data_IF_121256569808
#
_entry.id   IF_121256569808
#
_cell.length_a   1.000
_cell.length_b   1.000
_cell.length_c   1.000
_cell.angle_alpha   90.00
_cell.angle_beta   90.00
_cell.angle_gamma   90.00
#
_symmetry.space_group_name_H-M   'P 1'
#
loop_
_entity.id
_entity.type
_entity.pdbx_description
1 polymer ?
#
# COMPACT_ATOMS: atom_id res chain seq x y z
N UNK A 1 -70.46 21.93 4.64
CA UNK A 1 -69.94 20.85 3.38
C UNK A 1 -68.35 21.03 4.19
N UNK A 2 -67.86 22.23 4.36
CA UNK A 2 -66.75 22.91 4.44
C UNK A 2 -65.82 22.20 5.65
N UNK A 3 -66.71 21.98 6.26
CA UNK A 3 -65.66 21.56 7.89
C UNK A 3 -65.89 19.82 7.80
N UNK A 4 -66.30 19.22 6.78
CA UNK A 4 -66.06 17.89 6.54
C UNK A 4 -64.92 17.52 5.43
N UNK A 5 -65.04 18.86 4.70
CA UNK A 5 -63.59 18.75 3.80
C UNK A 5 -62.51 19.26 4.36
N UNK A 6 -62.52 20.31 5.39
CA UNK A 6 -61.33 20.04 6.34
C UNK A 6 -60.69 19.34 7.26
N UNK A 7 -61.66 18.76 7.70
CA UNK A 7 -61.42 17.27 8.44
C UNK A 7 -60.57 16.57 7.55
N UNK A 8 -61.02 16.04 6.29
CA UNK A 8 -60.67 14.95 5.28
C UNK A 8 -59.07 15.93 4.58
N UNK A 9 -58.84 17.06 4.94
CA UNK A 9 -57.41 17.80 4.62
C UNK A 9 -56.51 17.87 5.44
N UNK A 10 -56.87 17.34 6.98
CA UNK A 10 -56.30 17.24 8.15
C UNK A 10 -56.11 15.80 8.02
N UNK A 11 -56.81 14.82 7.66
CA UNK A 11 -56.48 13.57 7.92
C UNK A 11 -55.45 13.07 6.77
N UNK A 12 -55.15 13.60 5.71
CA UNK A 12 -54.57 13.47 4.70
C UNK A 12 -53.41 14.00 4.84
N UNK A 13 -53.25 14.89 5.54
CA UNK A 13 -51.98 15.64 5.74
C UNK A 13 -51.37 14.45 6.65
N UNK A 14 -51.87 14.36 7.95
CA UNK A 14 -51.63 13.22 9.34
C UNK A 14 -51.16 12.33 8.86
N UNK A 15 -51.15 11.76 7.53
CA UNK A 15 -51.52 10.25 7.06
C UNK A 15 -50.25 10.43 6.34
N UNK A 16 -49.50 11.59 5.87
CA UNK A 16 -48.85 11.81 4.88
C UNK A 16 -47.84 11.84 5.85
N UNK A 17 -47.12 12.51 6.80
CA UNK A 17 -46.53 12.87 7.65
C UNK A 17 -45.96 11.17 8.54
N UNK A 18 -46.95 10.51 9.11
CA UNK A 18 -46.59 9.34 9.82
C UNK A 18 -46.10 8.35 8.32
N UNK A 19 -46.81 8.05 7.24
CA UNK A 19 -45.87 7.37 6.10
C UNK A 19 -44.36 8.14 5.86
N UNK A 20 -44.01 9.50 5.73
CA UNK A 20 -42.63 10.41 5.98
C UNK A 20 -42.05 9.60 6.97
N UNK A 21 -42.60 9.84 8.17
CA UNK A 21 -41.77 8.86 9.23
C UNK A 21 -41.67 7.84 9.19
N UNK A 22 -42.32 7.32 9.31
CA UNK A 22 -42.42 5.49 8.57
C UNK A 22 -41.38 5.01 7.65
N UNK A 23 -41.05 5.74 6.29
CA UNK A 23 -40.07 5.63 5.38
C UNK A 23 -39.04 6.21 5.90
N UNK A 24 -38.48 7.49 7.10
CA UNK A 24 -37.40 7.90 7.57
C UNK A 24 -37.03 7.20 8.30
N UNK A 25 -37.68 6.47 9.41
CA UNK A 25 -37.76 5.60 10.54
C UNK A 25 -37.05 3.90 9.95
N UNK A 26 -38.19 3.84 8.48
CA UNK A 26 -37.21 2.40 8.07
C UNK A 26 -35.98 2.67 6.96
N UNK A 27 -35.96 3.91 6.76
CA UNK A 27 -34.53 4.17 6.20
C UNK A 27 -33.44 4.23 7.20
N UNK A 28 -33.60 4.75 8.48
CA UNK A 28 -32.86 4.41 9.44
C UNK A 28 -32.48 3.63 10.28
N UNK A 29 -33.50 2.36 10.43
CA UNK A 29 -33.62 1.11 11.25
C UNK A 29 -33.24 0.26 9.82
N UNK A 30 -33.42 0.22 8.62
CA UNK A 30 -32.53 -0.12 7.54
C UNK A 30 -30.60 0.18 7.10
N UNK A 31 -30.90 1.33 7.35
CA UNK A 31 -29.69 1.75 7.61
C UNK A 31 -28.72 1.19 8.59
N UNK A 32 -29.13 1.35 9.85
CA UNK A 32 -28.34 0.76 11.07
C UNK A 32 -27.97 -0.85 10.84
N UNK A 33 -28.72 -1.57 10.31
CA UNK A 33 -29.11 -3.09 10.13
C UNK A 33 -28.03 -3.07 8.61
N UNK A 34 -28.36 -2.22 7.47
CA UNK A 34 -27.43 -2.48 6.28
C UNK A 34 -25.84 -1.89 6.40
N UNK A 35 -25.71 -1.00 7.56
CA UNK A 35 -24.50 -0.27 7.99
C UNK A 35 -23.97 -1.45 8.61
N UNK A 36 -24.44 -2.16 9.63
CA UNK A 36 -23.70 -3.62 10.09
C UNK A 36 -23.63 -4.16 9.19
N UNK A 37 -24.20 -4.14 7.86
CA UNK A 37 -23.62 -5.62 6.70
C UNK A 37 -22.39 -4.35 5.61
N UNK A 38 -22.63 -3.56 5.71
CA UNK A 38 -21.54 -2.62 4.98
C UNK A 38 -20.40 -2.73 5.60
N UNK A 39 -20.26 -2.60 7.24
CA UNK A 39 -18.80 -3.02 8.15
C UNK A 39 -18.20 -4.37 8.04
N UNK A 40 -17.37 -4.03 7.36
CA UNK A 40 -16.23 -5.20 7.06
C UNK A 40 -16.23 -5.34 8.59
N UNK A 41 -16.25 -6.72 9.29
CA UNK A 41 -15.88 -7.03 10.29
C UNK A 41 -14.91 -7.49 10.41
N UNK A 42 -13.80 -6.29 11.01
CA UNK A 42 -12.07 -6.52 10.95
C UNK A 42 -12.15 -7.54 12.54
N UNK A 43 -10.93 -8.13 11.74
CA UNK A 43 -10.48 -9.47 13.01
C UNK A 43 -9.48 -8.43 14.01
N UNK A 44 -9.85 -8.88 15.28
CA UNK A 44 -9.33 -7.84 16.31
C UNK A 44 -7.89 -8.59 16.78
N UNK A 45 -6.93 -8.21 16.89
CA UNK A 45 -5.48 -8.78 17.45
C UNK A 45 -5.08 -9.38 16.73
N UNK A 46 -5.34 -9.46 15.39
CA UNK A 46 -4.71 -10.57 14.48
C UNK A 46 -3.42 -9.65 13.46
N UNK A 47 -3.47 -8.53 13.50
CA UNK A 47 -2.39 -7.95 12.81
C UNK A 47 -1.13 -7.47 13.67
N UNK A 48 -0.22 -7.28 13.01
CA UNK A 48 0.78 -6.47 13.89
C UNK A 48 1.52 -5.64 12.57
N UNK A 49 2.28 -4.20 13.16
CA UNK A 49 2.66 -3.61 12.72
C UNK A 49 3.89 -4.49 12.08
N UNK A 50 4.60 -3.37 11.06
CA UNK A 50 5.79 -3.86 10.02
C UNK A 50 6.97 -4.18 10.79
N UNK A 51 7.86 -5.12 10.89
CA UNK A 51 8.62 -5.40 11.83
C UNK A 51 10.24 -4.76 11.15
N UNK A 52 10.85 -3.82 12.17
CA UNK A 52 11.53 -3.32 12.16
C UNK A 52 13.00 -4.36 12.27
N UNK A 53 14.13 -4.59 11.81
CA UNK A 53 15.06 -5.23 12.15
C UNK A 53 15.81 -4.06 12.82
N UNK A 54 16.92 -4.31 14.28
CA UNK A 54 17.79 -3.55 14.95
C UNK A 54 19.22 -3.59 14.34
N UNK A 55 19.75 -2.95 14.11
CA UNK A 55 21.18 -2.71 13.51
C UNK A 55 22.00 -3.66 13.76
N UNK A 56 22.78 -4.07 13.08
CA UNK A 56 23.98 -5.34 13.69
C UNK A 56 23.08 -6.75 13.62
N UNK A 57 23.43 -7.30 11.96
CA UNK A 57 23.78 -8.65 11.75
C UNK A 57 25.16 -8.85 11.63
N UNK A 58 25.83 -9.76 12.78
CA UNK A 58 27.40 -9.58 12.66
C UNK A 58 27.65 -11.42 12.38
N UNK A 59 26.65 -12.50 11.96
CA UNK A 59 26.81 -13.25 11.51
C UNK A 59 27.56 -13.53 10.17
N UNK A 60 28.17 -14.30 9.51
CA UNK A 60 29.33 -14.50 8.42
C UNK A 60 28.26 -15.76 7.40
N UNK A 61 28.08 -14.60 6.42
CA UNK A 61 27.68 -16.22 5.22
C UNK A 61 29.03 -16.78 5.03
N UNK A 62 28.75 -17.70 4.47
CA UNK A 62 29.44 -18.53 4.06
C UNK A 62 29.67 -18.84 2.17
N UNK A 63 28.05 -18.18 2.28
CA UNK A 63 27.89 -18.31 0.57
C UNK A 63 28.70 -17.66 -0.20
N UNK A 64 29.16 -18.18 -1.75
CA UNK A 64 29.53 -17.35 -2.40
C UNK A 64 28.89 -16.32 -3.28
N UNK A 65 27.51 -16.17 -2.89
CA UNK A 65 26.85 -15.26 -3.80
C UNK A 65 27.18 -13.68 -3.29
N UNK A 66 27.80 -12.78 -4.68
CA UNK A 66 28.43 -11.70 -4.52
C UNK A 66 27.47 -10.40 -4.23
N UNK A 67 26.08 -10.62 -3.85
CA UNK A 67 24.94 -9.75 -3.95
C UNK A 67 24.26 -9.99 -3.08
N UNK A 68 24.37 -11.37 -2.62
CA UNK A 68 23.35 -11.80 -1.19
C UNK A 68 23.85 -12.54 0.19
N UNK A 69 23.91 -11.67 0.85
CA UNK A 69 24.10 -12.29 2.48
C UNK A 69 22.85 -12.92 3.04
N UNK A 70 22.73 -14.37 2.61
CA UNK A 70 21.50 -15.32 3.29
C UNK A 70 21.59 -15.44 4.98
N UNK A 71 22.20 -14.60 5.75
CA UNK A 71 22.42 -14.51 7.17
C UNK A 71 21.93 -13.13 7.65
N UNK A 72 21.78 -12.16 6.84
CA UNK A 72 21.44 -10.72 7.11
C UNK A 72 19.57 -11.13 6.94
N UNK A 73 18.83 -10.29 7.83
CA UNK A 73 17.76 -10.14 7.66
C UNK A 73 16.78 -9.21 7.62
N UNK A 74 17.11 -8.26 7.26
CA UNK A 74 16.48 -6.77 6.35
C UNK A 74 17.39 -6.28 5.33
N UNK A 75 16.84 -5.60 4.43
CA UNK A 75 17.59 -5.52 3.02
C UNK A 75 19.09 -4.95 3.36
N UNK A 76 18.92 -3.95 4.29
CA UNK A 76 20.72 -3.49 4.75
C UNK A 76 21.38 -4.72 4.74
N UNK A 77 21.08 -5.36 5.09
CA UNK A 77 21.99 -6.64 5.73
C UNK A 77 22.19 -7.97 4.79
N UNK A 78 21.21 -7.79 4.25
CA UNK A 78 20.41 -9.43 3.11
C UNK A 78 21.25 -9.06 2.00
N UNK A 79 21.13 -7.83 1.26
CA UNK A 79 21.60 -7.35 -0.12
C UNK A 79 22.75 -6.53 -0.11
N UNK A 80 23.64 -7.48 -0.60
CA UNK A 80 25.08 -6.20 -1.26
C UNK A 80 25.17 -5.53 -2.13
N UNK A 81 25.50 -4.17 -2.01
CA UNK A 81 26.32 -3.40 -3.37
C UNK A 81 26.92 -4.35 -4.24
N UNK A 82 26.53 -3.95 -5.40
CA UNK A 82 27.77 -4.34 -6.74
C UNK A 82 28.93 -4.15 -6.52
N UNK A 83 29.74 -4.80 -6.59
CA UNK A 83 31.18 -4.13 -6.53
C UNK A 83 31.71 -2.55 -7.23
N UNK A 84 32.34 -2.39 -5.85
CA UNK A 84 32.94 -0.56 -6.37
C UNK A 84 31.42 0.45 -6.16
N UNK A 85 30.30 -0.03 -5.86
CA UNK A 85 29.18 0.68 -5.62
C UNK A 85 28.92 1.02 -4.01
N UNK A 86 28.67 1.92 -3.35
CA UNK A 86 28.94 2.01 -2.04
C UNK A 86 26.47 2.46 -1.71
N UNK A 87 26.31 2.00 -0.58
CA UNK A 87 25.19 2.75 -0.54
C UNK A 87 24.97 4.03 0.07
N UNK A 88 24.18 4.57 -1.14
CA UNK A 88 23.75 6.07 -0.28
C UNK A 88 23.55 6.58 1.21
N UNK A 89 23.56 7.44 1.82
CA UNK A 89 23.85 7.09 3.48
C UNK A 89 22.20 7.68 3.98
N UNK A 90 21.24 7.09 4.58
CA UNK A 90 19.97 7.05 4.77
C UNK A 90 20.14 7.65 6.30
N UNK A 91 19.27 8.95 6.32
CA UNK A 91 18.40 9.92 7.18
C UNK A 91 18.09 9.04 8.46
N UNK A 92 18.81 9.05 9.81
CA UNK A 92 17.96 8.19 11.01
C UNK A 92 17.12 8.51 10.98
N UNK A 93 15.61 7.27 10.98
CA UNK A 93 14.09 7.82 10.88
C UNK A 93 13.77 8.32 9.96
N UNK A 94 14.57 8.39 8.90
CA UNK A 94 13.97 8.98 7.15
C UNK A 94 13.50 7.44 6.51
N UNK A 95 12.96 7.70 5.89
CA UNK A 95 12.08 6.58 4.85
C UNK A 95 13.06 5.69 4.48
N UNK A 96 14.12 5.73 3.65
CA UNK A 96 15.08 4.87 3.54
C UNK A 96 15.34 4.36 4.66
N UNK A 97 15.96 4.90 5.66
CA UNK A 97 16.17 3.80 6.42
C UNK A 97 15.27 3.03 6.96
N UNK A 98 13.85 3.18 7.11
CA UNK A 98 12.78 2.09 7.43
C UNK A 98 12.82 1.31 6.29
N UNK A 99 12.57 1.52 4.86
CA UNK A 99 12.66 0.21 4.31
C UNK A 99 13.70 -0.22 4.44
N UNK A 100 15.42 0.54 4.54
CA UNK A 100 16.05 -0.64 4.45
C UNK A 100 16.57 -1.42 5.95
N UNK A 101 15.46 -1.14 6.47
CA UNK A 101 14.86 -2.22 8.17
C UNK A 101 13.99 -2.81 8.31
N UNK A 102 13.03 -2.69 7.30
CA UNK A 102 11.99 -3.71 7.16
C UNK A 102 12.42 -5.46 7.06
N UNK A 103 11.92 -6.27 8.08
CA UNK A 103 12.52 -7.38 8.17
C UNK A 103 12.17 -8.06 7.11
N UNK A 104 12.96 -9.42 6.66
CA UNK A 104 12.94 -10.20 5.53
C UNK A 104 12.27 -11.25 6.17
N UNK A 105 11.96 -12.23 5.67
CA UNK A 105 11.54 -13.79 5.87
C UNK A 105 12.94 -14.61 6.10
N UNK A 106 13.58 -15.64 6.41
CA UNK A 106 14.37 -16.32 6.49
C UNK A 106 14.99 -16.53 4.61
N UNK A 107 16.39 -16.75 4.61
CA UNK A 107 17.11 -16.85 3.07
C UNK A 107 16.13 -17.77 2.39
N UNK A 108 16.08 -18.22 1.09
CA UNK A 108 15.16 -19.34 -0.13
C UNK A 108 13.86 -19.36 0.74
N UNK A 109 13.47 -18.74 1.39
CA UNK A 109 11.36 -18.36 1.63
C UNK A 109 10.97 -18.79 0.11
N UNK A 110 10.23 -19.38 0.09
CA UNK A 110 9.20 -18.89 -1.60
C UNK A 110 8.02 -18.25 -1.46
N UNK A 111 8.21 -17.11 -2.33
CA UNK A 111 7.29 -16.24 -2.86
C UNK A 111 5.87 -16.83 -2.57
N UNK A 112 4.91 -16.12 -2.04
CA UNK A 112 3.84 -17.47 -1.33
C UNK A 112 2.53 -16.29 -2.45
N UNK A 113 1.09 -16.63 -2.78
CA UNK A 113 0.20 -15.98 -2.87
C UNK A 113 -0.83 -15.89 -1.79
N UNK A 114 -2.14 -15.07 -1.76
CA UNK A 114 -2.80 -15.20 -0.77
C UNK A 114 -3.30 -16.54 -0.35
N UNK A 115 -3.12 -17.16 -1.32
CA UNK A 115 -3.86 -18.74 -1.04
C UNK A 115 -3.13 -19.66 -0.77
N UNK A 116 -1.88 -19.29 -0.33
CA UNK A 116 -0.71 -20.56 0.33
C UNK A 116 -0.30 -21.30 -1.35
N UNK A 117 -0.28 -20.63 -2.21
CA UNK A 117 0.41 -21.12 -3.90
C UNK A 117 1.32 -20.63 -3.68
N UNK A 118 2.35 -21.22 -4.20
CA UNK A 118 3.93 -20.92 -4.49
C UNK A 118 4.31 -20.40 -5.69
N UNK A 119 4.85 -19.06 -5.36
CA UNK A 119 4.85 -18.43 -6.90
C UNK A 119 6.43 -18.89 -7.70
N UNK A 120 7.55 -18.77 -6.48
CA UNK A 120 8.40 -19.13 -6.82
C UNK A 120 9.07 -20.20 -5.57
N UNK A 121 10.12 -21.13 -5.71
CA UNK A 121 10.39 -21.95 -4.89
C UNK A 121 11.59 -21.70 -4.45
N UNK A 122 12.09 -20.61 -4.29
CA UNK A 122 12.80 -19.76 -3.35
C UNK A 122 13.61 -18.76 -3.86
N UNK A 123 13.14 -17.38 -2.82
CA UNK A 123 13.46 -16.07 -2.74
C UNK A 123 14.39 -15.71 -1.89
N UNK A 124 15.38 -14.92 -2.23
CA UNK A 124 16.12 -14.08 -0.68
C UNK A 124 15.42 -13.28 -0.14
N UNK A 125 14.83 -12.46 -0.90
CA UNK A 125 14.24 -10.85 -0.60
C UNK A 125 12.82 -11.10 0.13
N UNK A 126 11.76 -11.57 0.73
CA UNK A 126 10.90 -11.74 0.83
C UNK A 126 10.47 -11.22 2.33
N UNK A 127 9.86 -10.18 2.20
CA UNK A 127 9.16 -9.44 3.11
C UNK A 127 7.95 -10.14 4.73
N UNK A 128 8.94 -9.93 5.69
CA UNK A 128 8.05 -10.58 7.16
C UNK A 128 6.79 -9.10 7.07
N UNK A 129 6.04 -9.37 6.43
CA UNK A 129 4.33 -8.48 6.83
C UNK A 129 3.81 -9.55 6.08
N UNK A 130 2.00 -9.75 6.60
CA UNK A 130 1.06 -10.43 6.43
C UNK A 130 1.11 -9.88 4.88
N UNK A 131 -0.09 -10.82 4.48
CA UNK A 131 -1.16 -10.38 2.89
C UNK A 131 -2.22 -9.71 3.22
N UNK A 132 -2.44 -9.80 4.54
CA UNK A 132 -4.08 -9.67 5.08
C UNK A 132 -4.58 -11.19 5.02
N UNK A 133 -6.21 -10.66 5.28
CA UNK A 133 -6.94 -11.73 4.59
C UNK A 133 -7.66 -11.88 3.10
N UNK A 134 -7.06 -12.81 2.22
CA UNK A 134 -7.89 -12.68 1.16
C UNK A 134 -6.69 -12.27 0.01
N UNK A 135 -7.50 -12.04 -1.47
CA UNK A 135 -7.13 -11.30 -2.42
C UNK A 135 -6.56 -9.73 -2.52
N UNK A 136 -6.37 -9.51 -1.28
CA UNK A 136 -6.28 -7.84 -0.92
C UNK A 136 -5.12 -7.27 -1.11
N UNK A 137 -4.29 -7.60 -0.70
CA UNK A 137 -3.07 -6.87 -0.79
C UNK A 137 -2.21 -7.16 -1.93
N UNK A 138 -2.57 -6.60 -3.21
CA UNK A 138 -2.16 -6.45 -4.08
C UNK A 138 -1.23 -5.61 -4.40
N UNK A 139 -0.32 -5.28 -5.72
CA UNK A 139 0.37 -4.77 -6.31
C UNK A 139 0.39 -2.99 -5.62
N UNK A 140 -0.19 -2.59 -5.77
CA UNK A 140 -0.59 -1.16 -5.00
C UNK A 140 -1.21 -0.82 -3.82
N UNK A 141 -1.66 -1.97 -3.27
CA UNK A 141 -1.77 -2.44 -1.52
C UNK A 141 -0.99 -2.52 -1.01
N UNK A 142 0.44 -2.90 -1.40
CA UNK A 142 1.51 -3.29 -0.69
C UNK A 142 2.48 -1.67 -0.59
N UNK A 143 2.86 -1.37 -1.45
CA UNK A 143 3.22 0.23 -1.87
C UNK A 143 2.38 1.26 -0.90
N UNK A 144 0.88 1.24 -0.82
CA UNK A 144 0.27 2.24 0.06
C UNK A 144 0.31 1.51 1.89
N UNK A 145 0.38 0.21 1.84
CA UNK A 145 0.65 -0.12 3.03
C UNK A 145 2.01 0.36 3.52
N UNK A 146 3.35 0.29 2.66
CA UNK A 146 4.51 0.27 3.34
C UNK A 146 4.84 2.03 3.96
N UNK A 147 4.13 2.97 2.74
CA UNK A 147 4.14 4.08 2.70
C UNK A 147 3.18 4.46 4.28
N UNK A 148 2.06 3.89 4.92
CA UNK A 148 1.54 4.23 5.53
C UNK A 148 1.77 3.39 6.87
N UNK A 149 2.90 2.68 6.62
CA UNK A 149 3.50 1.75 8.16
C UNK A 149 4.53 2.99 8.68
N UNK A 150 5.18 3.55 7.55
CA UNK A 150 6.17 4.61 7.95
C UNK A 150 5.72 5.50 8.46
N UNK A 151 4.86 6.32 7.50
CA UNK A 151 3.79 7.33 8.76
C UNK A 151 3.00 7.15 10.12
N UNK A 152 2.80 5.80 10.22
CA UNK A 152 1.75 5.27 11.21
C UNK A 152 3.00 5.28 12.53
N UNK A 153 4.67 4.38 12.18
CA UNK A 153 5.24 4.09 12.87
C UNK A 153 6.22 5.28 13.57
N UNK A 154 6.10 6.34 12.89
CA UNK A 154 6.83 7.72 13.10
C UNK A 154 6.01 8.92 13.53
N UNK A 155 4.64 8.33 13.77
CA UNK A 155 3.86 9.20 14.23
C UNK A 155 3.29 10.63 13.73
N UNK A 156 3.47 10.21 11.89
CA UNK A 156 3.47 11.02 11.17
C UNK A 156 1.67 10.89 10.47
N UNK A 157 1.03 10.01 11.57
CA UNK A 157 -0.80 9.97 11.10
C UNK A 157 -1.38 10.91 9.88
N UNK A 158 -1.18 12.18 10.21
CA UNK A 158 -2.13 12.95 8.92
C UNK A 158 -1.18 12.89 7.61
N UNK A 159 -0.21 12.51 7.78
CA UNK A 159 0.46 12.29 6.03
C UNK A 159 -0.20 11.35 5.28
N UNK A 160 -1.30 10.25 6.28
CA UNK A 160 -1.99 9.18 5.50
C UNK A 160 -2.90 9.63 4.93
N UNK A 161 -3.04 9.77 3.79
CA UNK A 161 -4.42 9.92 2.71
C UNK A 161 -3.94 9.59 1.20
N UNK A 162 -5.45 9.01 0.99
CA UNK A 162 -5.22 8.35 -0.33
C UNK A 162 -6.44 8.69 -1.21
N UNK A 163 -6.27 8.78 -2.28
CA UNK A 163 -7.96 8.75 -3.03
C UNK A 163 -8.31 7.23 -3.71
N UNK A 164 -9.80 7.34 -3.25
CA UNK A 164 -10.27 5.78 -4.26
C UNK A 164 -10.17 6.06 -6.08
N UNK A 165 -10.40 5.35 -6.50
CA UNK A 165 -10.48 5.26 -7.45
C UNK A 165 -11.78 6.09 -8.38
N UNK A 166 -13.01 6.76 -7.26
CA UNK A 166 -13.75 7.79 -7.58
C UNK A 166 -13.70 9.06 -7.20
N UNK A 167 -11.92 8.96 -7.03
CA UNK A 167 -11.40 10.50 -6.71
C UNK A 167 -12.02 10.92 -4.96
N UNK A 168 -12.84 10.22 -4.26
CA UNK A 168 -12.80 10.47 -3.15
C UNK A 168 -11.66 10.49 -2.09
N UNK A 169 -11.19 11.55 -1.55
CA UNK A 169 -9.97 11.53 -0.63
C UNK A 169 -10.53 10.43 0.88
N UNK A 170 -9.29 9.68 1.47
CA UNK A 170 -9.81 9.08 2.37
C UNK A 170 -8.59 9.49 3.51
N UNK A 171 -8.88 10.55 4.56
CA UNK A 171 -8.08 10.60 5.41
C UNK A 171 -7.56 9.63 6.69
N UNK A 172 -6.72 9.12 7.00
CA UNK A 172 -6.70 8.40 8.05
C UNK A 172 -7.27 9.19 9.70
N UNK A 173 -7.04 10.11 9.56
CA UNK A 173 -7.24 11.44 10.69
C UNK A 173 -9.12 11.46 11.23
N UNK A 174 -9.10 11.30 9.74
CA UNK A 174 -11.08 11.42 9.29
C UNK A 174 -11.43 9.76 10.13
N UNK A 175 -11.05 8.93 9.66
CA UNK A 175 -11.11 7.50 10.35
C UNK A 175 -10.94 7.44 11.75
N UNK A 176 -9.59 7.87 12.45
CA UNK A 176 -9.74 7.56 13.38
C UNK A 176 -10.30 8.45 14.90
N UNK A 177 -11.01 9.86 14.09
CA UNK A 177 -12.01 10.36 14.40
C UNK A 177 -13.67 10.16 14.53
N UNK A 178 -12.90 8.87 14.17
CA UNK A 178 -15.06 7.55 13.61
C UNK A 178 -15.47 7.46 12.50
N UNK A 179 -15.24 7.92 11.65
CA UNK A 179 -15.62 8.32 10.34
C UNK A 179 -15.23 6.72 9.40
N UNK A 180 -16.12 6.19 8.79
CA UNK A 180 -16.19 5.05 7.71
C UNK A 180 -16.42 5.25 6.64
N UNK A 181 -15.91 4.60 5.52
CA UNK A 181 -16.22 4.50 4.48
C UNK A 181 -17.14 3.54 4.05
N UNK A 182 -18.73 4.35 3.29
CA UNK A 182 -19.57 3.72 2.64
C UNK A 182 -19.75 4.10 1.20
N UNK A 183 -19.83 2.84 0.56
CA UNK A 183 -19.45 2.76 -0.80
C UNK A 183 -20.78 2.02 -1.27
N UNK A 184 -21.11 3.09 -2.18
CA UNK A 184 -22.36 2.07 -3.31
C UNK A 184 -22.24 1.97 -4.68
N UNK A 185 -21.92 0.84 -5.70
CA UNK A 185 -21.85 1.51 -6.98
C UNK A 185 -20.51 2.56 -7.31
N UNK A 186 -20.29 3.86 -7.92
CA UNK A 186 -19.29 4.05 -8.10
C UNK A 186 -19.31 5.58 -7.06
N UNK A 187 -20.19 5.57 -6.35
CA UNK A 187 -20.46 7.03 -5.29
C UNK A 187 -20.06 6.50 -3.59
N UNK A 188 -18.88 7.02 -3.35
CA UNK A 188 -18.66 6.67 -1.62
C UNK A 188 -18.48 8.16 -0.72
N UNK A 189 -18.53 7.87 0.17
CA UNK A 189 -18.33 9.07 1.31
C UNK A 189 -18.31 8.18 2.69
N UNK A 190 -17.34 9.48 3.42
CA UNK A 190 -17.11 8.74 4.60
C UNK A 190 -18.32 9.86 5.78
N UNK A 191 -18.57 8.82 6.62
CA UNK A 191 -19.74 9.15 7.74
C UNK A 191 -19.03 8.85 8.82
N UNK A 192 -19.96 9.53 10.41
CA UNK A 192 -19.26 9.07 11.43
C UNK A 192 -20.27 7.99 11.92
N UNK A 193 -19.04 6.67 11.95
CA UNK A 193 -20.11 5.50 12.32
C UNK A 193 -19.34 4.80 13.58
N UNK A 194 -18.36 5.24 13.86
CA UNK A 194 -18.01 4.31 14.86
C UNK A 194 -17.48 5.33 16.02
N UNK A 195 -16.86 5.07 17.34
CA UNK A 195 -16.08 5.86 18.48
C UNK A 195 -14.90 6.40 17.45
N UNK A 196 -14.24 7.37 18.45
CA UNK A 196 -12.91 7.63 18.17
C UNK A 196 -11.99 6.23 18.43
N UNK A 197 -10.97 5.65 17.47
CA UNK A 197 -10.59 4.91 17.51
C UNK A 197 -8.66 5.38 17.42
N UNK A 198 -7.75 4.59 18.52
CA UNK A 198 -6.63 5.14 18.03
C UNK A 198 -5.53 4.10 18.77
N UNK A 199 -5.78 2.84 17.70
CA UNK A 199 -5.01 1.37 17.91
C UNK A 199 -4.97 0.87 16.49
N UNK A 200 -3.77 -0.12 16.13
CA UNK A 200 -3.76 -0.68 15.11
C UNK A 200 -4.45 -1.82 14.63
N UNK A 201 -5.23 -2.21 14.91
CA UNK A 201 -6.87 -3.21 14.28
C UNK A 201 -7.20 -1.69 13.66
N UNK A 202 -7.72 -0.54 13.79
CA UNK A 202 -8.04 0.48 13.24
C UNK A 202 -7.53 1.35 11.86
N UNK A 203 -5.95 1.33 12.30
CA UNK A 203 -4.93 1.55 11.17
C UNK A 203 -5.26 0.53 10.25
N UNK A 204 -4.95 -1.10 10.08
CA UNK A 204 -5.31 -1.70 8.98
C UNK A 204 -6.82 -1.85 8.33
N UNK A 205 -7.99 -1.45 9.26
CA UNK A 205 -9.03 -1.73 8.80
C UNK A 205 -9.25 -0.15 8.05
N UNK A 206 -9.23 0.85 8.20
CA UNK A 206 -8.83 2.09 7.41
C UNK A 206 -7.65 1.40 5.95
N UNK A 207 -6.37 0.81 6.24
CA UNK A 207 -6.29 -0.04 5.21
C UNK A 207 -6.82 -0.55 3.94
N UNK A 208 -7.23 -1.77 4.40
CA UNK A 208 -8.34 -2.45 3.90
C UNK A 208 -9.40 -1.22 3.36
N UNK A 209 -10.29 -1.18 3.98
CA UNK A 209 -10.89 0.23 2.89
C UNK A 209 -10.41 1.06 1.76
N UNK A 210 -9.29 1.47 1.93
CA UNK A 210 -9.05 2.16 0.73
C UNK A 210 -7.87 0.79 -0.22
N UNK A 211 -7.40 0.16 0.08
CA UNK A 211 -7.18 -1.05 -0.42
C UNK A 211 -8.13 -1.63 -1.37
N UNK A 212 -9.16 -1.63 -1.12
CA UNK A 212 -10.35 -2.33 -1.17
C UNK A 212 -11.16 -1.11 -2.77
N UNK A 213 -11.21 0.02 -2.63
CA UNK A 213 -11.81 0.86 -3.59
C UNK A 213 -10.29 1.52 -4.82
N UNK A 214 -8.94 1.23 -3.73
CA UNK A 214 -8.11 2.38 -4.35
C UNK A 214 -7.63 1.45 -5.31
N UNK A 215 -6.25 1.85 -6.22
CA UNK A 215 -5.63 0.86 -7.00
C UNK A 215 -4.20 1.78 -7.77
N UNK A 216 -3.76 1.12 -8.90
CA UNK A 216 -2.71 2.04 -9.53
C UNK A 216 -3.46 3.15 -10.19
N UNK A 217 -4.39 2.75 -10.71
CA UNK A 217 -5.06 4.05 -11.25
C UNK A 217 -5.10 5.36 -10.39
N UNK A 218 -5.96 5.27 -9.19
CA UNK A 218 -6.18 6.29 -8.46
C UNK A 218 -4.82 6.76 -8.13
N UNK A 219 -3.44 5.72 -7.45
CA UNK A 219 -2.25 5.77 -6.90
C UNK A 219 -1.55 6.67 -8.38
N UNK A 220 -1.94 6.37 -9.41
CA UNK A 220 -1.08 7.39 -9.99
C UNK A 220 -1.47 8.79 -10.34
N UNK A 221 -2.90 9.11 -10.58
CA UNK A 221 -3.83 9.85 -10.41
C UNK A 221 -2.99 11.37 -9.16
N UNK A 222 -2.31 10.70 -8.04
CA UNK A 222 -1.66 11.11 -7.17
C UNK A 222 -0.11 11.10 -6.98
N UNK A 223 0.30 10.69 -8.34
CA UNK A 223 1.92 11.12 -8.22
C UNK A 223 1.90 11.64 -9.54
N UNK A 224 3.39 12.37 -9.69
CA UNK A 224 4.15 13.19 -10.55
C UNK A 224 4.71 12.71 -11.46
N UNK A 225 5.37 12.80 -12.80
CA UNK A 225 6.02 12.22 -13.19
C UNK A 225 7.20 12.71 -12.97
N UNK A 226 8.58 11.73 -12.58
CA UNK A 226 9.78 12.27 -12.55
C UNK A 226 11.18 11.85 -13.81
N UNK A 227 12.17 12.84 -13.74
CA UNK A 227 13.24 12.36 -14.60
C UNK A 227 14.38 11.19 -13.50
N UNK A 228 14.87 10.57 -14.39
CA UNK A 228 15.32 9.10 -13.87
C UNK A 228 16.34 9.82 -13.07
N UNK A 229 16.85 10.97 -13.43
CA UNK A 229 18.22 11.51 -12.86
C UNK A 229 18.38 11.87 -10.91
N UNK A 230 16.35 12.27 -11.01
CA UNK A 230 16.12 12.62 -9.40
C UNK A 230 15.30 11.47 -8.66
N UNK A 231 15.39 9.99 -9.59
CA UNK A 231 14.92 9.01 -8.60
C UNK A 231 15.76 8.73 -7.37
N UNK A 232 14.91 8.43 -6.71
CA UNK A 232 15.20 8.06 -5.02
C UNK A 232 14.49 6.95 -4.72
N UNK A 233 14.62 6.57 -3.11
CA UNK A 233 14.06 5.33 -2.28
C UNK A 233 12.61 6.14 -1.99
N UNK A 234 11.54 5.72 -2.32
CA UNK A 234 9.86 5.80 -2.19
C UNK A 234 9.34 6.28 -3.34
N UNK A 235 10.02 6.77 -4.53
CA UNK A 235 9.43 6.62 -6.06
C UNK A 235 8.94 5.17 -6.42
N UNK A 236 8.36 5.64 -7.25
CA UNK A 236 7.82 4.27 -8.24
C UNK A 236 7.97 4.40 -9.72
N UNK A 237 7.66 2.83 -10.25
CA UNK A 237 7.50 2.81 -11.82
C UNK A 237 5.98 2.51 -11.29
N UNK A 238 5.25 3.30 -11.92
CA UNK A 238 3.95 2.80 -11.93
C UNK A 238 3.20 2.74 -13.74
N UNK A 239 2.69 2.32 -13.85
CA UNK A 239 1.19 2.23 -15.04
C UNK A 239 -0.19 2.14 -14.58
N UNK A 240 -0.42 3.24 -14.34
CA UNK A 240 -2.25 3.40 -13.82
C UNK A 240 -2.57 2.79 -14.94
N UNK A 241 -3.91 2.32 -14.03
CA UNK A 241 -4.81 1.73 -15.11
C UNK A 241 -5.54 0.50 -14.62
N UNK A 242 -6.77 -0.54 -15.69
CA UNK A 242 -6.84 -1.31 -14.89
C UNK A 242 -7.04 -2.34 -16.53
N UNK A 243 -5.64 -3.63 -16.86
CA UNK A 243 -4.88 -3.97 -15.55
C UNK A 243 -4.05 -2.63 -15.45
N UNK A 244 -2.85 -2.57 -14.71
CA UNK A 244 -1.30 -1.42 -13.85
C UNK A 244 -1.15 -2.14 -13.45
N UNK A 245 0.51 -1.80 -13.12
CA UNK A 245 1.58 -2.33 -12.34
C UNK A 245 2.39 -1.10 -11.24
N UNK A 246 2.59 -1.52 -9.89
CA UNK A 246 3.74 -1.02 -9.66
C UNK A 246 4.66 -1.82 -8.89
N UNK A 247 5.82 -1.01 -9.11
CA UNK A 247 7.18 -1.24 -7.87
C UNK A 247 7.65 0.20 -7.42
N UNK A 248 8.17 -0.33 -6.29
CA UNK A 248 8.72 1.21 -5.36
C UNK A 248 10.33 0.67 -5.56
N UNK A 249 11.01 1.64 -5.27
CA UNK A 249 12.43 1.95 -5.29
C UNK A 249 12.68 2.04 -3.86
N UNK A 250 13.40 0.73 -2.98
CA UNK A 250 13.28 0.71 -1.99
C UNK A 250 15.26 0.49 -1.48
N UNK A 251 16.21 0.95 -2.29
CA UNK A 251 16.98 0.86 -2.21
C UNK A 251 17.71 1.91 -3.58
N UNK A 252 19.51 2.17 -3.11
CA UNK A 252 19.97 2.87 -3.99
C UNK A 252 21.66 2.93 -3.21
N UNK A 253 22.38 2.42 -4.22
CA UNK A 253 23.84 2.58 -4.16
C UNK A 253 24.65 2.99 -5.10
N UNK A 254 25.61 3.92 -4.98
CA UNK A 254 26.64 4.83 -6.22
C UNK A 254 27.98 4.37 -6.16
N UNK A 255 28.56 4.59 -7.11
CA UNK A 255 29.77 4.26 -7.51
C UNK A 255 30.97 5.49 -7.32
N UNK A 256 32.03 5.35 -7.34
CA UNK A 256 33.10 6.78 -7.43
C UNK A 256 32.74 7.97 -8.43
N UNK A 257 31.75 7.07 -9.64
CA UNK A 257 31.94 8.05 -10.82
C UNK A 257 30.09 9.16 -10.81
N UNK A 258 29.58 8.68 -9.86
CA UNK A 258 28.25 9.37 -9.42
C UNK A 258 27.25 8.68 -9.88
N UNK A 259 27.58 7.11 -10.59
CA UNK A 259 26.39 6.46 -11.12
C UNK A 259 25.80 5.48 -9.80
N UNK A 260 24.11 5.73 -10.12
CA UNK A 260 23.43 4.95 -9.30
C UNK A 260 22.63 3.58 -9.58
N UNK A 261 22.71 3.14 -8.77
CA UNK A 261 21.87 1.42 -9.22
C UNK A 261 20.89 1.61 -8.08
N UNK A 262 19.42 0.64 -8.31
CA UNK A 262 18.44 0.61 -7.12
C UNK A 262 17.80 -0.97 -7.21
N UNK A 263 17.36 -0.99 -5.86
CA UNK A 263 16.48 -2.20 -5.52
C UNK A 263 15.03 -1.93 -5.69
N UNK A 264 14.12 -2.77 -6.34
CA UNK A 264 12.91 -2.61 -6.41
C UNK A 264 12.16 -3.08 -5.74
N UNK A 265 11.13 -2.88 -5.22
CA UNK A 265 10.23 -4.00 -4.92
C UNK A 265 8.56 -4.00 -5.07
N UNK A 266 7.77 -5.21 -5.06
CA UNK A 266 6.63 -5.37 -5.66
C UNK A 266 5.89 -6.81 -5.18
N UNK A 267 4.46 -6.37 -5.22
CA UNK A 267 3.31 -7.39 -5.24
C UNK A 267 3.46 -7.38 -6.79
N UNK A 268 1.99 -8.73 -6.65
CA UNK A 268 1.39 -8.38 -7.98
C UNK A 268 0.38 -8.64 -7.71
N UNK A 269 -0.79 -9.54 -8.50
CA UNK A 269 -2.27 -9.78 -8.85
C UNK A 269 -2.45 -11.21 -9.12
N UNK A 270 -2.50 -11.98 -8.69
CA UNK A 270 -3.01 -12.08 -7.17
C UNK A 270 -2.34 -11.40 -6.18
N UNK A 271 -3.21 -11.42 -5.12
CA UNK A 271 -2.17 -10.85 -3.99
C UNK A 271 -1.08 -11.70 -3.82
N UNK A 272 0.25 -10.87 -3.39
CA UNK A 272 1.36 -12.21 -3.05
C UNK A 272 2.29 -11.25 -2.45
N UNK A 273 3.05 -12.47 -1.29
CA UNK A 273 4.47 -11.41 -0.69
C UNK A 273 5.06 -10.74 -1.19
N UNK A 274 5.22 -9.45 -0.77
CA UNK A 274 6.23 -8.27 -1.14
C UNK A 274 7.47 -8.98 -1.02
N UNK A 275 8.32 -8.47 -2.32
CA UNK A 275 9.68 -9.47 -2.41
C UNK A 275 10.71 -7.96 -3.20
N UNK A 276 11.66 -8.37 -3.14
CA UNK A 276 13.07 -7.77 -4.14
C UNK A 276 12.46 -8.18 -5.05
N UNK A 277 12.38 -7.40 -6.41
CA UNK A 277 11.88 -7.81 -8.10
C UNK A 277 12.78 -7.82 -8.36
N UNK A 278 12.97 -9.31 -9.46
CA UNK A 278 14.33 -9.48 -9.98
C UNK A 278 14.86 -8.66 -11.45
N UNK A 279 16.15 -8.08 -11.88
CA UNK A 279 16.33 -7.67 -13.17
C UNK A 279 16.74 -8.59 -13.81
N UNK A 280 15.37 -8.58 -15.28
CA UNK A 280 15.44 -9.52 -15.73
C UNK A 280 16.56 -9.73 -17.05
N UNK A 281 17.03 -8.48 -17.23
CA UNK A 281 18.62 -7.91 -18.18
C UNK A 281 20.12 -8.58 -17.50
N UNK A 282 20.01 -8.81 -16.15
CA UNK A 282 20.97 -8.81 -15.22
C UNK A 282 20.71 -10.42 -14.07
N UNK A 283 21.07 -11.85 -14.98
CA UNK A 283 20.56 -12.67 -13.65
C UNK A 283 21.79 -12.85 -12.79
N UNK A 284 20.37 -13.13 -11.13
CA UNK A 284 21.47 -13.06 -9.81
C UNK A 284 21.58 -11.86 -9.22
N UNK A 285 21.52 -10.14 -10.30
CA UNK A 285 22.23 -9.41 -9.68
C UNK A 285 20.75 -8.63 -9.52
N UNK A 286 20.40 -8.35 -8.38
CA UNK A 286 19.11 -7.83 -8.16
C UNK A 286 19.01 -6.24 -8.34
N UNK A 287 20.18 -5.99 -8.67
CA UNK A 287 20.52 -4.47 -8.97
C UNK A 287 20.48 -3.82 -10.36
N UNK A 288 19.04 -3.18 -10.34
CA UNK A 288 18.83 -2.14 -11.71
C UNK A 288 19.71 -1.07 -12.15
N UNK A 289 20.44 -0.65 -13.10
CA UNK A 289 21.65 0.22 -12.98
C UNK A 289 20.66 1.33 -14.16
N UNK A 290 21.00 2.43 -13.92
CA UNK A 290 20.67 3.31 -15.19
C UNK A 290 20.17 2.69 -16.17
N UNK A 291 20.90 1.93 -17.19
CA UNK A 291 20.88 1.61 -18.84
C UNK A 291 19.77 0.66 -18.30
N UNK A 292 19.74 -0.26 -17.10
CA UNK A 292 18.31 -0.71 -17.07
C UNK A 292 16.73 -0.33 -17.56
N UNK A 293 16.71 1.18 -16.57
CA UNK A 293 15.74 2.30 -16.57
C UNK A 293 15.44 3.43 -17.66
N UNK A 294 16.47 3.52 -18.52
CA UNK A 294 16.16 4.31 -19.51
C UNK A 294 15.48 3.77 -20.84
N UNK A 295 15.38 4.70 -21.49
CA UNK A 295 14.22 4.44 -22.68
C UNK A 295 12.94 4.22 -22.78
N UNK A 296 12.30 3.42 -24.08
CA UNK A 296 10.81 3.37 -23.83
C UNK A 296 10.05 2.89 -23.38
N UNK A 297 10.95 1.52 -22.36
CA UNK A 297 10.25 0.74 -21.47
C UNK A 297 11.79 0.06 -20.76
N UNK A 298 11.21 -0.28 -19.32
CA UNK A 298 11.91 -0.60 -18.37
C UNK A 298 11.28 -1.92 -18.25
N UNK A 299 12.43 -3.11 -18.27
CA UNK A 299 11.82 -4.47 -17.72
C UNK A 299 12.23 -4.67 -16.81
N UNK A 300 11.41 -5.31 -15.66
CA UNK A 300 10.70 -5.62 -14.63
C UNK A 300 10.55 -7.25 -14.32
N UNK A 301 11.18 -7.82 -13.67
CA UNK A 301 10.37 -9.43 -13.64
C UNK A 301 9.15 -9.46 -13.57
N UNK A 302 8.54 -10.13 -14.59
CA UNK A 302 7.20 -10.35 -15.08
C UNK A 302 6.46 -9.45 -15.68
N UNK A 303 6.88 -7.67 -15.87
CA UNK A 303 5.94 -7.06 -16.45
C UNK A 303 7.33 -5.77 -16.89
N UNK A 304 6.58 -5.23 -18.03
CA UNK A 304 7.15 -4.00 -18.91
C UNK A 304 6.89 -2.65 -18.45
N UNK A 305 7.15 -2.04 -17.56
CA UNK A 305 7.20 -0.56 -17.46
C UNK A 305 7.35 0.45 -19.18
N UNK A 306 6.50 1.21 -19.15
CA UNK A 306 6.84 2.79 -20.07
C UNK A 306 7.99 3.36 -19.21
N UNK A 307 8.94 3.88 -20.57
CA UNK A 307 9.59 5.16 -19.74
C UNK A 307 9.30 6.30 -19.20
N UNK A 308 7.88 6.18 -19.41
CA UNK A 308 7.25 7.62 -18.52
C UNK A 308 6.65 7.37 -17.14
N UNK A 309 6.77 5.87 -16.62
CA UNK A 309 6.55 5.10 -15.59
C UNK A 309 6.66 5.67 -13.96
N UNK A 310 8.08 6.36 -14.45
CA UNK A 310 9.29 6.83 -13.31
C UNK A 310 8.06 7.93 -12.21
N UNK A 311 7.65 7.85 -11.54
CA UNK A 311 6.95 8.89 -10.44
C UNK A 311 7.50 8.74 -9.33
N UNK A 312 6.51 9.93 -8.60
CA UNK A 312 6.44 10.28 -7.53
C UNK A 312 5.23 10.63 -6.52
N UNK A 313 5.12 10.22 -5.66
CA UNK A 313 3.74 9.95 -4.59
C UNK A 313 4.06 11.14 -3.99
N UNK A 314 3.12 12.13 -3.86
CA UNK A 314 2.48 13.19 -3.18
C UNK A 314 4.10 14.64 -2.44
N UNK A 315 4.93 14.54 -4.03
CA UNK A 315 6.38 15.67 -3.56
C UNK A 315 7.61 14.82 -2.99
N UNK A 316 6.66 13.37 -2.78
CA UNK A 316 8.26 12.67 -2.13
C UNK A 316 7.90 12.31 -0.64
N UNK A 317 8.25 11.12 0.00
CA UNK A 317 8.37 11.54 1.70
C UNK A 317 9.76 11.45 1.98
N UNK A 318 9.58 12.87 3.35
CA UNK A 318 10.53 13.36 3.67
C UNK A 318 10.53 12.60 5.20
#
# INVERSE_FOLDING_TARGET
MEIKENKRKIHKRIRAAVIATAILVGLFAGTRWFLKRTGVTYPKGVYQPIALCQEAYTGTDTNPDPFIDSSGNCVRTRILPPDGFNRLDAKEDGFLDFLRRIRLKPAGTPVKAYNGETITDGNETVYDFDLGGGDLQQCADSVIRVISEYYYQTGQEQKISFHLTNGLEVKYTDWRAGNRLVAFGNYASMWKLSADTNNYDSFRAYLHAVMRYAGTKSLDGECSAIQLDKLQPGDLLLNGGTPGHVVMVVDVAENSEGECCYLLAGGAMPAQDFHIVGNPKRPKDPWFYRSDLEGDSIQVDGYTFSGTSIKRWNNGIV
#
